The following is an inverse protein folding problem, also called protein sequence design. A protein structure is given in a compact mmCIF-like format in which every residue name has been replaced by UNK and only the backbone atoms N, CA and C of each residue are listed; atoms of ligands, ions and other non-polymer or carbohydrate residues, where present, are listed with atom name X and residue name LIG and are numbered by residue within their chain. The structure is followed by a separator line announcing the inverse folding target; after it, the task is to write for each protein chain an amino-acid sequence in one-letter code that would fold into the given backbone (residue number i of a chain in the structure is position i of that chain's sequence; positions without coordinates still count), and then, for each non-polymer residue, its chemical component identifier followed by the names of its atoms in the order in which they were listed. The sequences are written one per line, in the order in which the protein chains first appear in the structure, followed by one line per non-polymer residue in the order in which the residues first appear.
data_IF_724966040240
#
_entry.id   IF_724966040240
#
_cell.length_a   1.000
_cell.length_b   1.000
_cell.length_c   1.000
_cell.angle_alpha   90.00
_cell.angle_beta   90.00
_cell.angle_gamma   90.00
#
_symmetry.space_group_name_H-M   'P 1'
#
loop_
_entity.id
_entity.type
_entity.pdbx_description
1 polymer ?
#
# COMPACT_ATOMS: atom_id res chain seq x y z
N UNK A 1 20.73 24.56 17.67
CA UNK A 1 21.24 23.32 17.81
C UNK A 1 20.54 22.30 17.01
N UNK A 2 20.08 22.12 15.54
CA UNK A 2 19.66 21.00 15.18
C UNK A 2 20.64 19.91 14.93
N UNK A 3 19.98 18.59 14.99
CA UNK A 3 20.57 17.63 14.93
C UNK A 3 20.79 17.16 13.31
N UNK A 4 21.79 16.95 12.64
CA UNK A 4 21.53 16.63 11.26
C UNK A 4 21.40 14.60 11.44
N UNK A 5 20.14 14.42 10.87
CA UNK A 5 19.70 13.36 10.26
C UNK A 5 20.74 12.98 8.92
N UNK A 6 21.70 12.24 9.08
CA UNK A 6 22.47 11.56 8.11
C UNK A 6 21.55 10.21 7.56
N UNK A 7 20.98 11.29 6.34
CA UNK A 7 20.61 9.69 5.01
C UNK A 7 21.51 9.33 4.48
N UNK A 8 21.68 8.18 4.62
CA UNK A 8 23.06 7.43 3.75
C UNK A 8 22.30 7.38 2.84
N UNK A 9 22.81 8.09 1.87
CA UNK A 9 22.50 7.75 0.28
C UNK A 9 23.86 6.94 0.03
N UNK A 10 23.57 5.45 -0.09
CA UNK A 10 24.18 4.73 -1.25
C UNK A 10 24.01 4.92 -2.54
N UNK A 11 24.69 6.10 -2.66
CA UNK A 11 24.91 5.99 -4.26
C UNK A 11 26.36 5.10 -4.52
N UNK A 12 25.56 3.88 -5.44
CA UNK A 12 26.27 3.09 -6.35
C UNK A 12 26.71 3.60 -7.13
N UNK A 13 27.92 4.18 -7.42
CA UNK A 13 28.67 4.94 -8.52
C UNK A 13 28.88 3.60 -9.67
N UNK A 14 28.26 3.06 -10.44
CA UNK A 14 28.24 2.35 -11.29
C UNK A 14 29.84 2.66 -11.88
N UNK A 15 30.67 2.40 -12.10
CA UNK A 15 32.14 2.89 -12.61
C UNK A 15 31.57 2.06 -14.15
N UNK A 16 31.55 2.60 -15.50
CA UNK A 16 31.14 2.59 -16.89
C UNK A 16 33.01 1.93 -17.14
N UNK A 17 33.06 0.60 -17.69
CA UNK A 17 34.23 0.36 -18.52
C UNK A 17 34.00 0.44 -19.31
N UNK A 18 34.82 1.11 -20.59
CA UNK A 18 34.19 0.88 -22.14
C UNK A 18 35.46 0.50 -23.09
N UNK A 19 34.34 -0.62 -23.24
CA UNK A 19 34.61 -2.06 -24.49
C UNK A 19 33.80 -3.49 -24.56
N UNK A 20 33.50 -3.43 -25.53
CA UNK A 20 32.81 -4.36 -26.30
C UNK A 20 32.37 -5.98 -25.48
N UNK A 21 30.76 -6.04 -24.91
CA UNK A 21 29.80 -6.97 -25.27
C UNK A 21 28.36 -6.75 -25.54
N UNK A 22 28.56 -7.47 -27.14
CA UNK A 22 27.46 -7.21 -27.92
C UNK A 22 26.47 -8.11 -27.47
N UNK A 23 25.56 -8.47 -26.79
CA UNK A 23 24.20 -8.83 -27.53
C UNK A 23 23.78 -9.10 -25.71
N UNK A 24 22.43 -8.63 -25.32
CA UNK A 24 21.48 -8.81 -24.46
C UNK A 24 20.05 -8.58 -23.78
N UNK A 25 19.45 -9.83 -25.03
CA UNK A 25 18.82 -10.34 -24.78
C UNK A 25 18.32 -11.31 -26.67
N UNK A 26 18.05 -12.84 -26.39
CA UNK A 26 18.74 -13.71 -28.03
C UNK A 26 17.28 -14.53 -27.56
N UNK A 27 16.55 -14.03 -28.98
CA UNK A 27 14.56 -14.88 -29.06
C UNK A 27 15.35 -16.04 -30.01
N UNK A 28 14.50 -17.43 -29.37
CA UNK A 28 14.23 -18.24 -30.28
C UNK A 28 12.98 -18.55 -30.12
N UNK A 29 12.38 -18.34 -30.83
CA UNK A 29 10.86 -19.10 -30.79
C UNK A 29 9.92 -17.69 -30.16
N UNK A 30 9.48 -18.41 -29.16
CA UNK A 30 8.72 -17.36 -27.90
C UNK A 30 9.66 -17.29 -26.72
N UNK A 31 10.61 -18.41 -26.83
CA UNK A 31 11.73 -18.12 -25.54
C UNK A 31 12.47 -16.91 -25.81
N UNK A 32 13.21 -15.85 -24.87
CA UNK A 32 13.53 -14.79 -24.83
C UNK A 32 14.68 -14.82 -23.98
N UNK A 33 15.77 -15.01 -23.85
CA UNK A 33 16.81 -14.99 -22.80
C UNK A 33 17.69 -14.16 -22.52
N UNK A 34 18.12 -13.09 -21.51
CA UNK A 34 19.19 -12.08 -21.77
C UNK A 34 20.26 -12.11 -20.53
N UNK A 35 21.34 -11.95 -21.01
CA UNK A 35 22.45 -12.06 -20.72
C UNK A 35 23.50 -11.06 -20.36
N UNK A 36 24.39 -10.67 -19.71
CA UNK A 36 25.73 -9.72 -19.92
C UNK A 36 24.75 -7.97 -19.91
N UNK A 37 25.62 -7.05 -19.29
CA UNK A 37 25.54 -5.64 -19.14
C UNK A 37 24.83 -5.48 -20.45
N UNK A 38 23.53 -5.26 -20.73
CA UNK A 38 22.68 -4.92 -21.91
C UNK A 38 22.04 -3.50 -21.51
N UNK A 39 22.58 -2.37 -22.24
CA UNK A 39 21.54 -1.17 -22.58
C UNK A 39 20.59 -1.15 -23.37
N UNK A 40 19.94 -2.30 -23.90
CA UNK A 40 18.76 -2.09 -24.98
C UNK A 40 17.34 -2.32 -24.17
N UNK A 41 16.27 -1.93 -24.62
CA UNK A 41 15.25 -1.74 -24.09
C UNK A 41 14.56 -3.14 -24.54
N UNK A 42 13.99 -3.82 -24.43
CA UNK A 42 12.91 -5.54 -25.35
C UNK A 42 11.59 -4.82 -25.24
N UNK A 43 11.24 -4.74 -26.69
CA UNK A 43 9.76 -4.35 -26.77
C UNK A 43 9.15 -5.21 -27.51
N UNK A 44 8.32 -5.97 -27.53
CA UNK A 44 7.11 -6.85 -28.16
C UNK A 44 5.64 -6.48 -27.44
N UNK A 45 4.85 -6.88 -28.53
CA UNK A 45 3.50 -7.24 -28.62
C UNK A 45 3.55 -8.51 -28.59
N UNK A 46 4.45 -9.42 -28.85
CA UNK A 46 3.97 -11.28 -28.65
C UNK A 46 4.45 -11.52 -26.96
N UNK A 47 3.47 -12.39 -27.25
CA UNK A 47 3.59 -13.70 -25.66
C UNK A 47 5.03 -14.19 -26.13
N UNK A 48 5.75 -13.71 -24.83
CA UNK A 48 7.04 -14.22 -24.72
C UNK A 48 6.99 -15.25 -23.03
N UNK A 49 8.11 -16.19 -23.13
CA UNK A 49 8.53 -16.10 -21.93
C UNK A 49 10.20 -16.01 -22.08
N UNK A 50 10.28 -14.78 -21.01
CA UNK A 50 11.38 -14.08 -20.66
C UNK A 50 11.96 -14.45 -19.58
N UNK A 51 13.83 -14.41 -19.84
CA UNK A 51 13.92 -14.78 -18.49
C UNK A 51 15.75 -13.54 -18.56
N UNK A 52 15.90 -12.67 -17.91
CA UNK A 52 16.83 -12.31 -17.49
C UNK A 52 18.17 -12.92 -16.69
N UNK A 53 19.00 -13.09 -16.91
CA UNK A 53 19.67 -13.85 -16.09
C UNK A 53 20.92 -13.24 -15.21
N UNK A 54 21.56 -13.67 -13.72
CA UNK A 54 21.90 -12.78 -12.44
C UNK A 54 22.95 -12.23 -13.45
N UNK A 55 23.59 -11.73 -14.87
CA UNK A 55 24.58 -11.35 -15.09
C UNK A 55 23.75 -9.85 -16.32
N UNK A 56 22.20 -10.92 -16.40
CA UNK A 56 21.91 -10.04 -17.31
C UNK A 56 21.28 -8.77 -17.01
N UNK A 57 21.26 -7.71 -17.98
CA UNK A 57 20.97 -6.31 -17.40
C UNK A 57 19.65 -5.92 -18.68
N UNK A 58 18.59 -5.15 -18.30
CA UNK A 58 17.79 -4.61 -19.58
C UNK A 58 17.34 -2.70 -18.80
N UNK A 59 17.95 -2.21 -19.52
CA UNK A 59 18.14 -0.82 -19.18
C UNK A 59 17.26 -0.12 -20.87
N UNK A 60 16.24 1.01 -20.67
CA UNK A 60 15.94 1.78 -21.46
C UNK A 60 17.32 2.96 -21.78
N UNK A 61 17.47 3.63 -23.02
CA UNK A 61 18.03 4.40 -23.28
C UNK A 61 17.25 5.82 -22.75
N UNK A 62 17.78 6.47 -22.08
CA UNK A 62 16.82 7.69 -21.97
C UNK A 62 17.16 8.90 -22.89
N UNK A 63 16.24 9.06 -23.87
CA UNK A 63 16.71 9.99 -25.26
C UNK A 63 17.47 11.18 -24.64
N UNK A 64 18.50 11.62 -24.33
CA UNK A 64 19.31 12.89 -23.49
C UNK A 64 18.50 14.12 -24.45
N UNK A 65 17.47 14.41 -25.39
CA UNK A 65 16.85 15.41 -25.23
C UNK A 65 15.93 15.44 -25.33
N UNK A 66 14.90 14.06 -24.38
CA UNK A 66 13.30 14.66 -24.32
C UNK A 66 13.69 14.87 -22.76
N UNK A 67 12.82 16.09 -22.41
CA UNK A 67 11.93 16.92 -21.31
C UNK A 67 11.69 16.03 -20.44
N UNK A 68 11.70 14.84 -20.31
CA UNK A 68 10.57 14.23 -19.47
C UNK A 68 8.87 13.93 -19.58
N UNK A 69 8.71 13.71 -20.93
CA UNK A 69 7.53 14.14 -21.46
C UNK A 69 7.22 12.78 -21.56
N UNK A 70 5.57 12.34 -21.21
CA UNK A 70 5.45 11.33 -21.65
C UNK A 70 4.60 11.32 -23.19
N UNK A 71 4.41 10.68 -23.80
CA UNK A 71 4.83 9.23 -23.65
C UNK A 71 6.67 8.88 -24.35
N UNK A 72 7.45 9.91 -24.40
CA UNK A 72 7.84 10.07 -25.60
C UNK A 72 9.71 9.20 -24.67
N UNK A 73 9.62 8.31 -23.49
CA UNK A 73 10.38 7.20 -22.96
C UNK A 73 9.55 5.78 -22.90
N UNK A 74 10.42 4.83 -23.57
CA UNK A 74 9.86 3.69 -23.83
C UNK A 74 10.23 2.63 -22.60
N UNK A 75 9.66 2.06 -21.81
CA UNK A 75 9.57 1.50 -21.14
C UNK A 75 10.93 0.33 -21.09
N UNK A 76 11.55 -0.16 -20.11
CA UNK A 76 12.87 -1.12 -20.40
C UNK A 76 12.36 -2.54 -20.91
N UNK A 77 11.14 -2.80 -20.55
CA UNK A 77 10.47 -4.12 -21.11
C UNK A 77 9.50 -3.79 -21.43
N UNK A 78 8.56 -4.62 -22.79
CA UNK A 78 7.12 -4.21 -23.03
C UNK A 78 6.96 -5.43 -23.88
N UNK A 79 5.99 -6.83 -23.04
CA UNK A 79 5.45 -7.68 -23.91
C UNK A 79 3.86 -7.99 -23.79
N UNK A 80 3.80 -8.97 -24.50
CA UNK A 80 2.11 -8.99 -24.98
C UNK A 80 1.42 -9.92 -23.43
N UNK A 81 -0.09 -10.12 -23.57
CA UNK A 81 -0.94 -10.96 -23.25
C UNK A 81 0.12 -12.27 -22.77
N UNK A 82 -0.13 -13.12 -21.84
CA UNK A 82 -0.17 -14.31 -21.36
C UNK A 82 1.54 -14.30 -21.27
N UNK A 83 2.20 -13.54 -21.47
CA UNK A 83 3.87 -13.61 -21.38
C UNK A 83 4.15 -14.14 -19.75
N UNK A 84 5.40 -14.51 -19.69
CA UNK A 84 5.77 -14.53 -18.29
C UNK A 84 7.08 -13.81 -19.08
N UNK A 85 7.34 -13.05 -17.51
CA UNK A 85 9.10 -12.36 -17.45
C UNK A 85 9.72 -12.99 -15.49
N UNK A 86 10.47 -13.29 -16.12
CA UNK A 86 11.79 -13.58 -14.83
C UNK A 86 13.07 -13.06 -14.90
N UNK A 87 12.84 -12.30 -13.60
CA UNK A 87 13.99 -11.35 -13.74
C UNK A 87 14.91 -11.85 -12.28
N UNK A 88 16.27 -12.15 -12.70
CA UNK A 88 17.22 -12.33 -11.99
C UNK A 88 18.58 -11.90 -11.78
N UNK A 89 18.42 -11.14 -13.21
CA UNK A 89 19.57 -9.49 -13.11
C UNK A 89 19.11 -7.85 -12.60
N UNK A 90 19.25 -7.09 -13.87
CA UNK A 90 18.27 -5.89 -12.88
C UNK A 90 18.08 -4.92 -14.44
N UNK A 91 16.87 -4.23 -14.23
CA UNK A 91 16.10 -3.99 -14.87
C UNK A 91 15.92 -2.24 -14.90
N UNK A 92 16.36 -1.38 -15.64
CA UNK A 92 16.18 0.15 -15.48
C UNK A 92 15.34 0.45 -16.03
N UNK A 93 14.36 1.23 -15.90
CA UNK A 93 13.33 2.63 -16.57
C UNK A 93 13.82 3.80 -16.07
N UNK A 94 14.01 4.79 -17.57
CA UNK A 94 14.97 5.74 -17.35
C UNK A 94 14.16 6.93 -18.13
N UNK A 95 13.83 8.34 -17.25
CA UNK A 95 12.52 8.73 -18.03
C UNK A 95 11.57 8.76 -17.61
N UNK A 96 10.87 9.83 -18.13
CA UNK A 96 9.03 9.95 -17.82
C UNK A 96 8.33 8.67 -18.64
N UNK A 97 7.47 7.96 -17.38
CA UNK A 97 6.43 6.62 -18.04
C UNK A 97 7.25 5.61 -18.55
N UNK A 98 9.00 5.61 -18.06
CA UNK A 98 9.77 4.42 -18.50
C UNK A 98 9.42 3.36 -17.30
N UNK A 99 8.43 2.56 -17.38
CA UNK A 99 8.44 1.55 -16.41
C UNK A 99 9.67 0.26 -16.64
N UNK A 100 9.67 -0.29 -15.56
CA UNK A 100 10.78 -1.38 -15.74
C UNK A 100 10.12 -2.54 -16.58
N UNK A 101 8.83 -2.88 -16.19
CA UNK A 101 8.61 -4.11 -16.91
C UNK A 101 7.01 -3.94 -17.17
N UNK A 102 6.59 -3.60 -18.56
CA UNK A 102 5.32 -3.32 -18.81
C UNK A 102 4.52 -4.79 -19.56
N UNK A 103 3.84 -5.40 -19.22
CA UNK A 103 3.23 -6.53 -19.41
C UNK A 103 2.05 -6.69 -19.69
N UNK A 104 1.11 -7.12 -20.70
CA UNK A 104 -0.25 -6.89 -21.19
C UNK A 104 -0.70 -7.82 -19.97
N UNK A 105 -2.36 -8.07 -20.58
CA UNK A 105 -3.00 -9.15 -19.63
C UNK A 105 -2.95 -10.53 -19.50
N UNK A 106 -3.07 -11.29 -18.60
CA UNK A 106 -2.85 -12.56 -18.03
C UNK A 106 -1.36 -13.27 -17.85
N UNK A 107 -0.63 -12.17 -17.53
CA UNK A 107 0.95 -12.38 -17.72
C UNK A 107 1.59 -12.53 -16.37
N UNK A 108 2.30 -13.54 -16.21
CA UNK A 108 3.33 -13.84 -15.04
C UNK A 108 4.92 -13.21 -14.95
N UNK A 109 4.95 -12.58 -13.82
CA UNK A 109 5.74 -11.68 -13.74
C UNK A 109 6.73 -12.22 -12.68
N UNK A 110 8.14 -12.72 -12.21
CA UNK A 110 9.03 -12.84 -11.16
C UNK A 110 9.73 -12.41 -11.28
N UNK A 111 9.91 -10.67 -10.08
CA UNK A 111 11.06 -10.10 -9.65
C UNK A 111 11.56 -10.85 -9.07
N UNK A 112 12.96 -11.38 -9.43
CA UNK A 112 13.92 -11.78 -8.28
C UNK A 112 14.92 -11.21 -7.48
N UNK A 113 15.66 -10.36 -8.13
CA UNK A 113 16.75 -9.19 -7.86
C UNK A 113 16.07 -8.22 -8.36
N UNK A 114 16.72 -7.34 -9.31
CA UNK A 114 16.14 -5.28 -9.05
C UNK A 114 15.58 -5.13 -9.79
N UNK A 115 15.10 -3.76 -9.95
CA UNK A 115 14.22 -3.09 -10.68
C UNK A 115 14.22 -1.79 -10.09
N UNK A 116 14.50 -0.64 -11.15
CA UNK A 116 14.57 0.85 -10.79
C UNK A 116 14.14 1.32 -11.35
N UNK A 117 13.34 2.58 -11.23
CA UNK A 117 12.55 3.79 -11.95
C UNK A 117 12.82 4.94 -11.59
N UNK A 118 13.22 5.96 -12.48
CA UNK A 118 13.92 7.45 -11.86
C UNK A 118 12.97 8.14 -12.01
N UNK A 119 12.27 8.56 -12.92
CA UNK A 119 11.23 9.45 -13.13
C UNK A 119 9.69 9.29 -12.68
N UNK A 120 9.44 10.63 -13.15
CA UNK A 120 7.83 10.34 -13.29
C UNK A 120 6.81 9.37 -13.75
N UNK A 121 6.04 8.80 -13.27
CA UNK A 121 5.35 7.67 -13.95
C UNK A 121 5.55 6.56 -14.40
N UNK A 122 7.58 6.23 -14.33
CA UNK A 122 7.63 5.12 -14.22
C UNK A 122 7.62 4.17 -13.76
N UNK A 123 6.72 3.07 -13.93
CA UNK A 123 6.26 1.78 -12.15
C UNK A 123 7.35 0.80 -12.60
N UNK A 124 7.78 0.60 -11.38
CA UNK A 124 8.59 -0.85 -11.29
C UNK A 124 7.99 -2.05 -12.54
N UNK A 125 7.02 -2.65 -11.93
CA UNK A 125 6.03 -3.20 -12.90
C UNK A 125 4.44 -3.21 -13.22
N UNK A 126 4.01 -2.65 -14.39
CA UNK A 126 3.02 -2.59 -14.53
C UNK A 126 2.48 -3.91 -15.33
N UNK A 127 1.29 -4.16 -15.23
CA UNK A 127 0.92 -5.51 -15.89
C UNK A 127 -0.58 -5.23 -15.78
N UNK A 128 -1.24 -5.66 -16.74
CA UNK A 128 -2.61 -5.92 -17.38
C UNK A 128 -3.53 -6.78 -16.17
N UNK A 129 -4.80 -6.66 -16.53
CA UNK A 129 -5.88 -7.69 -15.81
C UNK A 129 -5.15 -9.09 -15.91
N UNK A 130 -6.09 -10.03 -14.76
CA UNK A 130 -5.51 -11.48 -14.26
C UNK A 130 -4.25 -11.66 -14.29
N UNK A 131 -3.46 -10.90 -13.88
CA UNK A 131 -1.50 -11.33 -13.92
C UNK A 131 -1.39 -11.35 -12.32
N UNK A 132 -0.48 -12.44 -12.46
CA UNK A 132 0.45 -12.57 -11.44
C UNK A 132 1.78 -11.53 -11.17
N UNK A 133 2.32 -11.40 -10.22
CA UNK A 133 3.38 -10.69 -9.78
C UNK A 133 3.74 -11.27 -8.28
N UNK A 134 5.16 -11.87 -8.98
CA UNK A 134 5.63 -12.31 -7.29
C UNK A 134 6.94 -11.68 -7.04
N UNK A 135 7.19 -10.64 -6.54
CA UNK A 135 8.80 -9.80 -5.97
C UNK A 135 8.85 -10.29 -4.77
N UNK A 136 10.40 -11.21 -5.10
CA UNK A 136 11.06 -11.95 -3.98
C UNK A 136 13.13 -10.71 -4.26
N UNK A 137 13.02 -9.63 -4.64
CA UNK A 137 14.24 -8.90 -4.70
C UNK A 137 13.49 -7.52 -3.96
N UNK A 138 14.06 -6.69 -5.12
CA UNK A 138 13.54 -4.90 -4.73
C UNK A 138 13.24 -4.77 -6.13
N UNK A 139 12.37 -3.58 -5.52
CA UNK A 139 12.32 -2.35 -6.57
C UNK A 139 11.94 -1.20 -5.82
N UNK A 140 12.80 -0.19 -6.85
CA UNK A 140 12.88 1.10 -6.56
C UNK A 140 11.71 1.98 -7.51
N UNK A 141 11.09 3.06 -6.86
CA UNK A 141 10.75 4.34 -7.78
C UNK A 141 11.11 5.31 -6.99
N UNK A 142 11.46 6.71 -7.87
CA UNK A 142 11.59 7.84 -7.52
C UNK A 142 10.57 9.10 -8.37
N UNK A 143 9.66 8.69 -9.30
CA UNK A 143 9.15 10.00 -9.62
C UNK A 143 7.32 10.01 -9.24
N UNK A 144 7.02 11.13 -9.25
CA UNK A 144 5.62 11.57 -8.82
C UNK A 144 4.71 10.32 -9.65
N UNK A 145 3.49 9.86 -8.61
CA UNK A 145 2.67 8.82 -9.57
C UNK A 145 3.38 7.27 -10.13
N UNK A 146 4.77 7.53 -9.54
CA UNK A 146 6.26 6.11 -10.00
C UNK A 146 5.15 5.07 -8.99
N UNK A 147 4.32 4.15 -9.29
CA UNK A 147 4.10 2.91 -8.81
C UNK A 147 4.83 1.66 -8.71
N UNK A 148 5.00 1.19 -7.56
CA UNK A 148 6.31 0.19 -7.57
C UNK A 148 5.81 -0.97 -8.28
N UNK A 149 4.32 -1.49 -7.84
CA UNK A 149 4.11 -2.35 -9.09
C UNK A 149 2.26 -2.01 -9.31
N UNK A 150 1.82 -2.12 -10.31
CA UNK A 150 1.27 -1.59 -10.49
C UNK A 150 0.22 -2.74 -11.22
N UNK A 151 -0.77 -2.81 -10.93
CA UNK A 151 -1.83 -4.65 -11.71
C UNK A 151 -2.98 -4.10 -12.16
N UNK A 152 -3.96 -4.75 -13.26
CA UNK A 152 -5.42 -4.83 -13.91
C UNK A 152 -6.34 -5.40 -12.70
N UNK A 153 -7.51 -5.72 -13.23
CA UNK A 153 -8.19 -5.91 -12.38
C UNK A 153 -8.12 -7.63 -12.32
N UNK A 154 -8.36 -8.05 -10.93
CA UNK A 154 -9.00 -10.05 -10.64
C UNK A 154 -6.85 -9.85 -10.57
N UNK A 155 -6.53 -9.52 -10.46
CA UNK A 155 -4.92 -9.93 -10.08
C UNK A 155 -4.48 -10.10 -9.34
N UNK A 156 -2.89 -11.11 -8.98
CA UNK A 156 -2.63 -11.08 -7.68
C UNK A 156 -0.94 -10.79 -7.43
N UNK A 157 -1.04 -9.92 -6.16
CA UNK A 157 0.60 -9.76 -6.10
C UNK A 157 1.09 -10.53 -4.63
N UNK A 158 2.25 -11.28 -4.58
CA UNK A 158 2.89 -11.86 -3.42
C UNK A 158 4.37 -11.22 -3.39
N UNK A 159 4.34 -10.58 -2.05
CA UNK A 159 5.93 -9.64 -1.51
C UNK A 159 6.22 -11.12 -0.68
N UNK A 160 7.05 -11.67 -1.18
CA UNK A 160 7.91 -12.72 -0.56
C UNK A 160 8.91 -12.04 0.93
N UNK A 161 9.32 -12.67 1.80
CA UNK A 161 10.22 -12.49 2.68
C UNK A 161 11.16 -12.08 2.38
N UNK A 162 11.68 -11.06 2.94
CA UNK A 162 13.19 -10.43 2.66
C UNK A 162 13.24 -9.60 1.21
N UNK A 163 12.14 -9.55 0.76
CA UNK A 163 11.75 -8.45 -0.58
C UNK A 163 11.65 -7.42 -0.10
N UNK A 164 12.13 -6.08 -1.18
CA UNK A 164 11.76 -5.07 -0.56
C UNK A 164 11.14 -3.89 -1.84
N UNK A 165 10.08 -3.25 -1.85
CA UNK A 165 9.54 -2.05 -2.62
C UNK A 165 9.25 -0.80 -1.86
N UNK A 166 10.05 0.08 -2.51
CA UNK A 166 10.57 1.40 -2.24
C UNK A 166 9.91 2.27 -3.07
N UNK A 167 9.11 3.63 -2.79
CA UNK A 167 8.42 4.13 -3.86
C UNK A 167 8.97 5.81 -3.17
N UNK A 168 9.08 6.79 -3.97
CA UNK A 168 9.36 7.72 -3.58
C UNK A 168 8.54 9.10 -4.78
N UNK A 169 8.05 9.82 -4.15
CA UNK A 169 7.13 10.70 -4.80
C UNK A 169 5.61 11.09 -4.10
N UNK A 170 5.20 11.92 -4.73
CA UNK A 170 3.45 12.42 -4.43
C UNK A 170 2.52 11.32 -5.37
N UNK A 171 1.24 11.44 -4.91
CA UNK A 171 0.51 10.17 -5.62
C UNK A 171 1.43 8.79 -6.19
N UNK A 172 2.31 8.24 -5.33
CA UNK A 172 2.91 7.08 -5.47
C UNK A 172 2.27 6.00 -4.36
N UNK A 173 2.54 4.69 -4.86
CA UNK A 173 2.30 3.72 -4.12
C UNK A 173 3.20 2.25 -4.09
N UNK A 174 3.43 1.73 -3.03
CA UNK A 174 4.40 0.45 -3.33
C UNK A 174 3.40 -0.86 -4.36
N UNK A 175 2.39 -0.90 -4.07
CA UNK A 175 1.17 -1.43 -4.58
C UNK A 175 -0.40 -0.54 -4.88
N UNK A 176 -0.42 -0.51 -6.22
CA UNK A 176 -1.38 -0.33 -6.59
C UNK A 176 -2.28 -0.96 -7.81
N UNK A 177 -3.96 -1.11 -7.77
CA UNK A 177 -4.77 -2.27 -8.41
C UNK A 177 -5.81 -1.71 -8.22
N UNK A 178 -6.67 -2.51 -9.63
CA UNK A 178 -7.94 -2.74 -9.11
C UNK A 178 -9.14 -3.55 -8.99
N UNK A 179 -10.28 -3.51 -9.24
CA UNK A 179 -11.05 -4.34 -8.54
C UNK A 179 -10.92 -6.32 -8.50
N UNK A 180 -10.65 -6.38 -7.29
CA UNK A 180 -10.65 -8.09 -7.33
C UNK A 180 -9.29 -7.87 -7.49
N UNK A 181 -8.48 -7.20 -7.15
CA UNK A 181 -7.10 -7.43 -6.78
C UNK A 181 -6.52 -7.77 -5.18
N UNK A 182 -5.98 -9.31 -5.14
CA UNK A 182 -5.44 -9.55 -4.04
C UNK A 182 -4.00 -9.66 -3.46
N UNK A 183 -3.54 -8.96 -3.03
CA UNK A 183 -2.12 -8.78 -1.79
C UNK A 183 -1.74 -9.73 -1.47
N UNK A 184 -1.07 -10.72 -0.83
CA UNK A 184 0.08 -11.38 -0.26
C UNK A 184 1.39 -10.77 -0.06
N UNK A 185 1.84 -10.16 1.68
CA UNK A 185 2.70 -9.59 1.81
C UNK A 185 3.35 -10.03 3.08
N UNK A 186 4.39 -10.73 2.90
CA UNK A 186 5.18 -10.77 3.82
C UNK A 186 6.72 -9.78 4.04
N UNK A 187 7.09 -9.27 2.63
CA UNK A 187 8.36 -8.85 2.54
C UNK A 187 8.03 -6.95 3.29
N UNK A 188 8.88 -6.08 2.93
CA UNK A 188 8.56 -5.12 2.87
C UNK A 188 8.03 -3.90 2.17
N UNK A 189 7.34 -2.89 2.69
CA UNK A 189 6.81 -2.02 1.30
C UNK A 189 7.06 -0.32 2.30
N UNK A 190 7.76 0.40 1.28
CA UNK A 190 7.89 1.94 2.05
C UNK A 190 7.83 2.74 0.79
N UNK A 191 6.91 3.80 1.04
CA UNK A 191 5.93 4.51 0.52
C UNK A 191 6.32 5.61 0.56
N UNK A 192 7.09 7.04 0.05
CA UNK A 192 7.40 8.35 0.79
C UNK A 192 6.56 9.23 -0.32
N UNK A 193 6.14 10.24 0.26
CA UNK A 193 5.74 11.53 -0.76
C UNK A 193 3.97 11.89 -0.19
N UNK A 194 3.75 12.88 -0.32
CA UNK A 194 2.42 13.78 -0.21
C UNK A 194 1.48 12.64 -0.60
N UNK A 195 -0.09 11.99 -0.28
CA UNK A 195 -0.62 10.88 -0.63
C UNK A 195 -0.42 10.19 -0.86
N UNK A 196 1.14 9.23 -0.77
CA UNK A 196 1.98 7.98 -0.87
C UNK A 196 1.35 6.82 0.27
N UNK A 197 0.64 5.65 -0.72
CA UNK A 197 0.20 4.51 -0.19
C UNK A 197 1.03 3.26 -0.47
N UNK A 198 1.21 2.86 0.82
CA UNK A 198 1.78 0.87 1.22
C UNK A 198 0.63 0.16 -0.23
N UNK A 199 -0.42 0.08 -0.21
CA UNK A 199 -1.36 -0.93 -0.91
C UNK A 199 -2.39 0.44 -1.06
N UNK A 200 -2.45 0.40 -2.62
CA UNK A 200 -3.90 1.28 -3.02
C UNK A 200 -4.78 0.38 -3.53
N UNK A 201 -6.13 0.22 -3.60
CA UNK A 201 -6.99 -0.47 -4.55
C UNK A 201 -8.48 0.48 -5.03
N UNK A 202 -8.70 0.97 -6.02
CA UNK A 202 -9.72 1.17 -7.17
C UNK A 202 -10.33 -0.03 -7.22
N UNK A 203 -11.97 -0.06 -6.57
CA UNK A 203 -13.00 -0.90 -7.32
C UNK A 203 -12.82 -2.29 -6.19
N UNK A 204 -11.77 -2.61 -4.90
CA UNK A 204 -12.00 -3.62 -3.89
C UNK A 204 -11.28 -3.95 -3.91
N UNK A 205 -10.96 -5.13 -3.15
CA UNK A 205 -9.98 -6.14 -3.09
C UNK A 205 -9.66 -6.72 -1.52
N UNK A 206 -8.81 -8.06 -1.89
CA UNK A 206 -8.11 -8.50 -0.44
C UNK A 206 -6.66 -8.49 -0.65
N UNK A 207 -6.33 -8.33 1.28
CA UNK A 207 -5.11 -7.79 1.42
C UNK A 207 -4.56 -8.86 2.96
N UNK A 208 -3.75 -9.59 2.86
CA UNK A 208 -3.03 -10.05 3.49
C UNK A 208 -1.76 -9.58 3.77
N UNK A 209 -1.22 -9.25 5.25
CA UNK A 209 -0.20 -8.07 5.51
C UNK A 209 0.44 -8.74 7.01
N UNK A 210 1.78 -10.01 6.55
CA UNK A 210 2.33 -10.53 8.02
C UNK A 210 3.68 -9.70 7.56
N UNK A 211 3.90 -8.99 6.77
CA UNK A 211 5.22 -8.13 6.72
C UNK A 211 4.90 -6.93 7.05
N UNK A 212 6.00 -5.38 6.74
CA UNK A 212 6.28 -4.31 7.20
C UNK A 212 5.65 -3.38 5.89
N UNK A 213 4.77 -2.72 6.48
CA UNK A 213 4.19 -1.36 5.75
C UNK A 213 4.74 -0.17 6.60
N UNK A 214 5.19 0.90 6.01
CA UNK A 214 6.46 2.38 6.40
C UNK A 214 5.90 3.10 5.47
N UNK A 215 4.91 4.08 5.76
CA UNK A 215 4.39 5.01 4.64
C UNK A 215 4.57 6.70 5.52
N UNK A 216 4.89 7.52 4.96
CA UNK A 216 5.34 8.60 5.07
C UNK A 216 4.97 10.40 4.04
N UNK A 217 3.83 11.00 4.84
CA UNK A 217 3.68 11.55 3.72
C UNK A 217 2.10 12.22 4.61
N UNK A 218 1.75 13.45 4.03
CA UNK A 218 0.52 14.07 4.16
C UNK A 218 -0.31 13.86 3.50
N UNK A 219 -1.35 12.51 3.82
CA UNK A 219 -2.43 12.00 3.50
C UNK A 219 -1.82 10.50 3.39
N UNK A 220 -0.68 10.02 3.21
CA UNK A 220 -0.31 9.00 3.19
C UNK A 220 -1.30 7.79 3.85
N UNK A 221 -1.41 6.86 3.47
CA UNK A 221 -1.85 5.50 4.49
C UNK A 221 -1.05 3.99 4.15
N UNK A 222 -1.01 3.28 4.80
CA UNK A 222 -0.32 2.32 4.83
C UNK A 222 -1.27 1.36 3.40
N UNK A 223 -2.78 1.23 3.96
CA UNK A 223 -3.10 0.33 2.89
C UNK A 223 -4.80 1.08 2.58
N UNK A 224 -5.25 1.23 1.48
CA UNK A 224 -6.22 2.45 1.41
C UNK A 224 -6.83 1.22 -0.13
N UNK A 225 -8.36 1.02 0.28
CA UNK A 225 -9.57 0.34 -0.73
C UNK A 225 -10.36 1.16 -0.23
N UNK A 226 -10.95 1.36 -1.77
CA UNK A 226 -12.22 2.08 -2.60
C UNK A 226 -12.85 0.91 -3.08
N UNK A 227 -14.31 1.05 -3.15
CA UNK A 227 -14.76 0.06 -3.96
C UNK A 227 -16.12 -0.56 -3.51
N UNK A 228 -16.73 -1.74 -3.75
CA UNK A 228 -17.46 -2.60 -3.83
C UNK A 228 -17.09 -3.46 -2.36
N UNK A 229 -15.53 -3.55 -1.90
CA UNK A 229 -15.44 -4.49 -0.45
C UNK A 229 -14.35 -4.57 -0.56
N UNK A 230 -13.95 -4.80 0.89
CA UNK A 230 -12.49 -4.88 1.54
C UNK A 230 -12.55 -5.46 2.75
N UNK A 231 -11.57 -6.84 1.85
CA UNK A 231 -11.11 -7.43 3.17
C UNK A 231 -9.88 -7.65 3.26
N UNK A 232 -8.96 -7.29 4.73
CA UNK A 232 -8.02 -6.73 5.39
C UNK A 232 -7.65 -7.78 6.04
N UNK A 233 -6.83 -9.15 6.16
CA UNK A 233 -5.96 -9.82 7.00
C UNK A 233 -4.39 -8.72 7.76
N UNK A 234 -4.51 -8.74 8.59
CA UNK A 234 -2.81 -7.98 9.26
C UNK A 234 -2.32 -8.83 10.55
N UNK A 235 -1.48 -9.31 10.37
CA UNK A 235 -0.29 -9.76 11.22
C UNK A 235 1.33 -9.24 11.71
N UNK A 236 1.22 -8.56 10.71
CA UNK A 236 2.58 -7.61 10.88
C UNK A 236 3.18 -6.43 11.49
N UNK A 237 3.31 -5.41 10.64
CA UNK A 237 3.39 -4.01 11.08
C UNK A 237 3.17 -2.79 9.99
N UNK A 238 2.19 -2.27 10.69
CA UNK A 238 1.77 -1.00 9.43
C UNK A 238 2.12 0.10 10.71
N UNK A 239 2.76 1.04 9.43
CA UNK A 239 3.02 2.76 10.08
C UNK A 239 3.17 3.40 9.02
N UNK A 240 2.19 4.38 9.45
CA UNK A 240 1.48 5.36 8.92
C UNK A 240 1.58 6.69 9.26
N UNK A 241 2.87 7.38 9.28
CA UNK A 241 3.23 9.24 10.06
C UNK A 241 3.46 9.93 8.52
N UNK A 242 3.28 11.06 8.61
CA UNK A 242 3.03 12.40 8.16
C UNK A 242 4.43 12.81 8.49
N UNK A 243 5.33 13.25 7.78
CA UNK A 243 6.50 14.19 7.60
C UNK A 243 6.68 15.69 8.09
N UNK A 244 5.45 16.30 8.09
CA UNK A 244 4.88 16.92 8.53
C UNK A 244 3.80 17.76 9.25
N UNK A 245 4.25 18.65 10.02
CA UNK A 245 2.94 19.02 11.18
C UNK A 245 1.93 19.41 10.24
N UNK A 246 0.94 18.74 10.16
CA UNK A 246 -0.24 19.10 9.85
C UNK A 246 -1.06 19.96 10.13
N UNK A 247 -0.90 20.58 9.17
CA UNK A 247 -1.77 22.27 9.45
C UNK A 247 -3.66 22.20 9.09
N UNK A 248 -3.78 21.25 8.09
CA UNK A 248 -5.48 21.10 7.51
C UNK A 248 -5.69 20.14 7.96
N UNK A 249 -7.03 20.07 8.55
CA UNK A 249 -7.90 18.81 8.98
C UNK A 249 -8.25 17.73 7.67
N UNK A 250 -7.72 17.84 6.60
CA UNK A 250 -7.76 16.61 5.93
C UNK A 250 -6.43 15.84 5.35
N UNK A 251 -5.41 16.41 6.07
CA UNK A 251 -4.16 16.23 5.15
C UNK A 251 -3.11 15.02 6.09
N UNK A 252 -3.86 14.33 6.52
CA UNK A 252 -3.17 13.19 7.72
C UNK A 252 -2.69 11.82 7.46
N UNK A 253 -1.63 10.95 7.92
CA UNK A 253 -1.31 9.64 7.63
C UNK A 253 -2.24 9.22 8.51
N UNK A 254 -3.17 7.89 7.80
CA UNK A 254 -3.74 6.78 8.46
C UNK A 254 -3.28 5.03 8.40
N UNK A 255 -3.22 4.35 8.85
CA UNK A 255 -2.94 3.16 9.33
C UNK A 255 -3.80 2.51 7.95
N UNK A 256 -4.92 1.94 8.20
CA UNK A 256 -6.03 1.50 7.31
C UNK A 256 -7.03 2.16 6.91
N UNK A 257 -6.80 2.59 5.52
CA UNK A 257 -8.35 3.54 5.08
C UNK A 257 -9.12 2.62 3.81
N UNK A 258 -10.60 2.90 4.49
CA UNK A 258 -11.82 1.62 3.56
C UNK A 258 -12.81 2.81 3.50
N UNK A 259 -13.24 2.62 2.14
CA UNK A 259 -14.28 3.45 1.92
C UNK A 259 -15.00 2.04 0.72
N UNK A 260 -16.17 1.43 1.33
CA UNK A 260 -16.00 0.26 0.56
C UNK A 260 -17.45 0.02 0.96
N UNK A 261 -18.32 -1.02 0.30
CA UNK A 261 -19.60 -1.45 0.46
C UNK A 261 -19.47 -2.55 1.76
N UNK A 262 -18.81 -3.24 1.60
CA UNK A 262 -18.64 -4.47 2.99
C UNK A 262 -17.26 -4.16 3.07
N UNK A 263 -17.02 -4.13 4.47
CA UNK A 263 -15.83 -3.74 5.34
C UNK A 263 -15.29 -5.10 5.89
N UNK A 264 -14.38 -5.97 5.75
CA UNK A 264 -13.72 -6.78 6.77
C UNK A 264 -12.30 -6.31 7.23
N UNK A 265 -11.86 -5.94 8.47
CA UNK A 265 -10.46 -5.46 8.72
C UNK A 265 -10.39 -6.51 10.30
N UNK A 266 -9.29 -7.43 10.22
CA UNK A 266 -8.83 -8.21 10.79
C UNK A 266 -7.58 -8.40 11.30
N UNK A 267 -7.02 -7.49 12.60
CA UNK A 267 -5.86 -7.02 13.09
C UNK A 267 -5.42 -8.04 14.26
N UNK A 268 -4.25 -8.71 13.98
CA UNK A 268 -3.74 -9.36 14.94
C UNK A 268 -2.30 -8.98 15.64
N UNK A 269 -1.54 -8.08 14.70
CA UNK A 269 -0.27 -7.03 14.51
C UNK A 269 -0.54 -5.72 15.06
N UNK A 270 0.38 -5.01 14.27
CA UNK A 270 0.92 -3.40 15.20
C UNK A 270 0.28 -2.68 13.76
N UNK A 271 -0.47 -1.43 14.20
CA UNK A 271 -1.20 -0.68 13.39
C UNK A 271 -0.99 0.89 14.26
N UNK A 272 -0.17 1.33 13.55
CA UNK A 272 0.21 3.11 13.90
C UNK A 272 0.02 4.07 12.81
N UNK A 273 -1.07 4.62 12.93
CA UNK A 273 -1.39 5.62 12.10
C UNK A 273 -1.63 7.35 13.03
N UNK A 274 -1.42 8.02 12.27
CA UNK A 274 -1.18 9.53 12.81
C UNK A 274 -2.56 9.99 13.03
N UNK A 275 -3.59 9.86 12.12
CA UNK A 275 -5.13 10.62 12.70
C UNK A 275 -5.98 9.41 13.31
N UNK A 276 -5.51 7.82 12.54
CA UNK A 276 -6.64 7.23 12.71
C UNK A 276 -5.57 5.35 12.21
N UNK A 277 -5.74 4.95 13.06
CA UNK A 277 -5.36 3.60 13.05
C UNK A 277 -6.26 2.39 12.25
N UNK A 278 -7.34 2.32 11.74
CA UNK A 278 -8.15 2.19 10.79
C UNK A 278 -9.44 3.54 10.96
N UNK A 279 -9.58 3.42 9.48
CA UNK A 279 -11.12 4.32 9.35
C UNK A 279 -11.88 3.38 7.93
N UNK A 280 -12.83 3.31 8.61
CA UNK A 280 -14.12 2.70 7.42
C UNK A 280 -15.08 3.90 7.42
N UNK A 281 -15.72 3.94 6.19
CA UNK A 281 -16.74 4.56 5.52
C UNK A 281 -17.31 4.46 4.66
N UNK A 282 -18.68 4.90 4.14
CA UNK A 282 -19.53 4.19 3.17
C UNK A 282 -20.45 3.07 3.05
N UNK A 283 -19.96 2.39 4.45
CA UNK A 283 -19.87 0.81 4.01
C UNK A 283 -21.77 0.91 4.45
N UNK A 284 -21.94 -0.26 3.60
CA UNK A 284 -23.27 -1.30 4.01
C UNK A 284 -22.96 -1.84 5.32
N UNK A 285 -21.91 -2.92 5.53
CA UNK A 285 -21.65 -3.58 6.41
C UNK A 285 -20.28 -3.17 6.37
N UNK A 286 -19.57 -3.11 8.16
CA UNK A 286 -18.31 -3.35 8.63
C UNK A 286 -17.83 -3.77 9.81
N UNK A 287 -16.85 -4.95 9.81
CA UNK A 287 -16.84 -5.36 10.44
C UNK A 287 -14.68 -5.64 10.80
N UNK A 288 -14.46 -4.83 11.87
CA UNK A 288 -13.40 -4.78 12.70
C UNK A 288 -12.91 -5.33 13.79
N UNK A 289 -12.06 -6.32 13.98
CA UNK A 289 -11.67 -7.42 14.55
C UNK A 289 -10.49 -7.29 15.10
N UNK A 290 -10.16 -6.88 16.19
CA UNK A 290 -8.34 -6.60 16.95
C UNK A 290 -7.99 -7.57 18.02
N UNK A 291 -7.35 -8.07 17.33
CA UNK A 291 -6.66 -9.09 18.63
C UNK A 291 -5.49 -8.20 18.72
N UNK A 292 -4.81 -7.57 18.20
CA UNK A 292 -3.75 -6.89 18.01
C UNK A 292 -3.37 -5.27 18.44
N UNK A 293 -2.30 -4.71 18.43
CA UNK A 293 -1.92 -3.34 18.68
C UNK A 293 -3.02 -2.03 17.17
N UNK A 294 -3.51 -0.81 17.91
CA UNK A 294 -3.75 0.16 17.26
C UNK A 294 -3.93 1.30 17.70
N UNK A 295 -2.96 1.69 17.28
CA UNK A 295 -2.51 3.52 18.02
C UNK A 295 -2.60 4.61 16.81
N UNK A 296 -3.48 5.66 17.02
CA UNK A 296 -2.95 6.77 16.67
C UNK A 296 -2.90 7.94 17.57
N UNK A 297 -2.07 8.96 16.86
CA UNK A 297 -1.30 10.05 17.24
C UNK A 297 -1.54 11.29 17.10
N UNK A 298 -2.18 11.75 16.65
CA UNK A 298 -2.62 12.83 16.05
C UNK A 298 -3.55 13.96 17.60
N UNK A 299 -3.23 14.92 17.58
CA UNK A 299 -3.72 16.59 18.20
C UNK A 299 -5.21 16.91 17.74
N UNK A 300 -5.99 16.81 18.97
CA UNK A 300 -7.66 17.08 18.10
C UNK A 300 -7.77 18.66 17.94
N UNK A 301 -6.68 19.37 18.34
CA UNK A 301 -6.96 20.89 18.01
C UNK A 301 -6.93 20.82 16.77
N UNK A 302 -6.15 19.97 15.49
CA UNK A 302 -6.90 20.03 14.04
C UNK A 302 -7.42 18.76 13.20
N UNK A 303 -8.11 18.22 14.31
CA UNK A 303 -9.22 17.01 13.41
C UNK A 303 -10.12 16.67 15.29
N UNK A 304 -11.27 17.78 14.79
CA UNK A 304 -12.58 17.80 16.11
C UNK A 304 -13.28 15.89 15.94
N UNK A 305 -12.87 15.38 14.35
CA UNK A 305 -13.11 14.17 14.48
C UNK A 305 -12.23 12.98 13.72
N UNK A 306 -11.49 13.13 14.70
CA UNK A 306 -10.28 12.22 14.65
C UNK A 306 -10.56 10.88 16.06
N UNK A 307 -10.06 9.74 15.30
CA UNK A 307 -10.63 8.07 16.30
C UNK A 307 -9.31 7.57 15.80
N UNK A 308 -8.89 6.01 16.73
CA UNK A 308 -8.56 5.62 16.34
C UNK A 308 -8.80 4.76 15.72
N UNK A 309 -10.07 4.10 16.19
CA UNK A 309 -10.75 3.36 15.04
C UNK A 309 -11.97 4.20 14.59
N UNK A 310 -12.61 4.32 13.04
CA UNK A 310 -13.52 5.73 13.23
C UNK A 310 -14.40 4.42 11.67
N UNK A 311 -15.67 4.86 12.32
CA UNK A 311 -16.69 3.68 11.16
C UNK A 311 -17.67 4.67 11.04
N UNK A 312 -18.10 5.17 10.05
CA UNK A 312 -18.65 6.12 9.66
C UNK A 312 -19.16 5.80 8.34
N UNK A 313 -20.85 5.67 8.07
CA UNK A 313 -21.25 5.81 7.13
C UNK A 313 -22.90 6.59 6.90
N UNK A 314 -22.60 7.04 5.65
CA UNK A 314 -23.85 7.63 4.82
C UNK A 314 -24.69 6.68 4.26
N UNK A 315 -25.03 5.37 4.21
CA UNK A 315 -25.40 4.42 3.69
C UNK A 315 -26.18 3.13 4.81
N UNK A 316 -26.61 4.05 5.85
CA UNK A 316 -27.57 3.16 6.45
C UNK A 316 -26.63 2.06 7.19
N UNK A 317 -25.44 1.67 6.92
CA UNK A 317 -24.88 0.80 7.60
C UNK A 317 -24.79 0.26 8.90
N UNK A 318 -24.55 -0.94 9.12
CA UNK A 318 -23.78 -1.21 10.46
C UNK A 318 -22.58 -1.80 10.75
N UNK A 319 -22.56 -1.42 11.60
CA UNK A 319 -20.54 -1.48 12.09
C UNK A 319 -20.50 -2.43 13.22
N UNK A 320 -19.66 -3.11 13.37
CA UNK A 320 -18.97 -4.13 14.54
C UNK A 320 -17.86 -3.98 14.95
N UNK A 321 -17.16 -3.18 15.59
CA UNK A 321 -15.97 -3.36 16.44
C UNK A 321 -15.73 -4.34 17.68
N UNK A 322 -15.10 -5.29 16.99
CA UNK A 322 -14.64 -6.24 18.02
C UNK A 322 -12.88 -6.10 18.81
N UNK A 323 -13.13 -5.93 20.19
CA UNK A 323 -11.71 -5.57 20.43
C UNK A 323 -10.90 -6.30 21.23
N UNK A 324 -10.30 -7.70 21.13
CA UNK A 324 -9.83 -8.30 22.11
C UNK A 324 -8.47 -7.96 22.93
N UNK A 325 -7.97 -7.16 21.80
CA UNK A 325 -6.53 -6.46 21.88
C UNK A 325 -6.40 -5.23 22.89
N UNK A 326 -5.58 -3.98 21.84
CA UNK A 326 -5.41 -2.61 22.51
C UNK A 326 -5.26 -1.97 21.92
N UNK A 327 -6.60 -1.13 21.98
CA UNK A 327 -6.88 0.04 20.98
C UNK A 327 -6.12 1.55 22.13
N UNK A 328 -5.37 2.16 21.38
CA UNK A 328 -4.88 3.83 22.30
C UNK A 328 -5.08 4.96 21.14
N UNK A 329 -5.74 5.75 22.10
CA UNK A 329 -5.68 6.81 21.56
C UNK A 329 -4.48 7.90 22.29
N UNK A 330 -3.80 8.56 21.47
CA UNK A 330 -2.87 9.48 21.89
C UNK A 330 -3.23 10.95 21.49
N UNK A 331 -2.51 11.77 22.30
CA UNK A 331 -3.03 13.18 21.99
C UNK A 331 -4.68 13.85 21.96
N UNK A 332 -5.52 12.78 22.65
CA UNK A 332 -6.93 13.83 22.52
C UNK A 332 -7.94 13.15 21.83
N UNK A 333 -8.06 12.66 21.11
CA UNK A 333 -8.86 11.59 19.73
C UNK A 333 -9.32 10.87 20.44
N UNK A 334 -10.43 10.24 20.49
CA UNK A 334 -11.43 9.64 20.61
C UNK A 334 -10.46 7.54 20.55
N UNK A 335 -10.96 6.96 21.30
CA UNK A 335 -10.44 5.31 20.84
C UNK A 335 -11.24 5.19 19.77
N UNK A 336 -12.58 4.83 19.84
CA UNK A 336 -13.62 4.51 18.55
C UNK A 336 -14.77 5.79 18.53
N UNK A 337 -14.96 6.21 17.25
CA UNK A 337 -16.09 7.13 16.77
C UNK A 337 -16.69 6.33 15.79
N UNK A 338 -17.78 6.62 16.26
CA UNK A 338 -19.10 5.55 15.12
C UNK A 338 -19.80 7.13 14.02
N UNK A 339 -20.48 6.56 13.69
CA UNK A 339 -21.49 7.82 12.60
C UNK A 339 -23.21 7.89 13.11
N UNK A 340 -24.06 7.64 12.61
CA UNK A 340 -25.40 7.95 12.53
C UNK A 340 -26.18 6.78 12.35
N UNK A 341 -25.23 5.78 12.49
CA UNK A 341 -25.84 4.75 11.83
C UNK A 341 -25.88 3.35 13.16
N UNK A 342 -26.60 2.27 13.21
CA UNK A 342 -26.20 1.47 14.39
C UNK A 342 -24.82 0.51 14.15
N UNK A 343 -23.69 1.15 15.65
CA UNK A 343 -22.94 0.76 15.66
C UNK A 343 -22.57 -0.12 17.08
N UNK A 344 -21.98 -1.70 17.10
CA UNK A 344 -21.89 -2.41 17.71
C UNK A 344 -20.58 -2.48 18.44
N UNK A 345 -19.50 -2.05 19.38
CA UNK A 345 -18.67 -2.40 19.46
C UNK A 345 -18.75 -3.66 21.01
N UNK A 346 -17.95 -4.50 21.18
CA UNK A 346 -17.48 -5.84 21.96
C UNK A 346 -15.88 -5.32 22.08
N UNK A 347 -15.70 -4.85 23.04
CA UNK A 347 -14.70 -4.77 24.23
C UNK A 347 -14.51 -5.79 25.20
N UNK A 348 -13.67 -6.98 24.82
CA UNK A 348 -12.83 -7.77 25.58
C UNK A 348 -10.91 -7.71 26.02
N UNK A 349 -10.53 -6.25 25.35
CA UNK A 349 -9.63 -6.26 25.64
C UNK A 349 -9.34 -4.80 26.18
N UNK A 350 -8.37 -4.02 26.13
CA UNK A 350 -8.05 -2.80 26.56
C UNK A 350 -8.58 -1.70 25.77
N UNK A 351 -9.04 -0.72 25.93
CA UNK A 351 -9.29 0.59 25.29
C UNK A 351 -8.88 1.98 26.22
N UNK A 352 -7.91 2.65 25.38
CA UNK A 352 -7.03 3.83 25.99
C UNK A 352 -7.86 4.93 25.27
N UNK A 353 -8.81 5.84 25.83
CA UNK A 353 -9.70 6.62 25.59
C UNK A 353 -11.27 6.67 24.97
N UNK A 354 -11.72 7.65 24.71
CA UNK A 354 -13.18 8.10 24.82
C UNK A 354 -13.39 6.84 24.02
N UNK A 355 -14.87 6.79 23.63
CA UNK A 355 -15.52 5.91 22.87
C UNK A 355 -16.68 6.61 22.98
N UNK A 356 -17.05 7.22 21.29
CA UNK A 356 -17.97 8.11 21.08
C UNK A 356 -18.70 7.54 19.80
N UNK A 357 -20.23 6.90 20.40
CA UNK A 357 -20.77 6.20 19.01
C UNK A 357 -21.74 6.98 18.24
N UNK A 358 -22.24 8.14 18.42
CA UNK A 358 -22.71 9.27 17.62
C UNK A 358 -24.52 9.03 17.68
N UNK A 359 -25.23 9.02 16.45
CA UNK A 359 -26.58 8.58 16.48
C UNK A 359 -26.59 7.42 16.04
N UNK A 360 -27.97 6.82 16.34
CA UNK A 360 -28.12 5.37 16.02
C UNK A 360 -28.32 4.69 17.15
N UNK A 361 -28.87 3.29 17.14
CA UNK A 361 -29.42 2.58 18.25
C UNK A 361 -28.46 1.48 18.65
N UNK A 362 -27.01 2.41 19.09
CA UNK A 362 -25.80 1.81 19.73
C UNK A 362 -26.17 0.61 20.34
N UNK A 363 -24.64 -0.03 20.50
CA UNK A 363 -24.67 -1.08 21.70
C UNK A 363 -23.08 -1.12 22.05
N UNK A 364 -23.12 -0.91 23.11
CA UNK A 364 -21.53 -1.62 23.82
C UNK A 364 -21.60 -2.47 24.92
N UNK A 365 -20.70 -3.46 24.44
CA UNK A 365 -20.32 -4.45 25.34
C UNK A 365 -19.48 -4.54 26.03
N UNK A 366 -19.27 -4.58 27.44
CA UNK A 366 -18.12 -4.80 28.10
C UNK A 366 -18.29 -6.41 28.54
N UNK A 367 -17.09 -7.17 27.89
CA UNK A 367 -16.70 -8.39 28.92
C UNK A 367 -15.93 -8.13 30.17
N UNK A 368 -16.25 -9.77 30.52
CA UNK A 368 -15.48 -9.98 32.06
C UNK A 368 -13.74 -9.38 31.59
N UNK A 369 -13.36 -8.69 33.00
CA UNK A 369 -12.05 -8.28 32.83
C UNK A 369 -11.23 -7.30 31.33
N UNK A 370 -12.71 -6.73 30.42
CA UNK A 370 -12.11 -5.65 29.62
C UNK A 370 -11.90 -4.55 30.77
N UNK A 371 -11.02 -3.81 29.37
CA UNK A 371 -10.45 -2.35 30.11
C UNK A 371 -11.19 -1.30 29.30
N UNK A 372 -11.77 -0.44 29.42
CA UNK A 372 -12.34 0.77 29.08
C UNK A 372 -11.43 2.30 29.71
N UNK A 373 -10.68 2.70 29.56
CA UNK A 373 -9.94 4.38 30.54
C UNK A 373 -10.59 5.18 29.63
N UNK A 374 -11.88 6.02 29.85
CA UNK A 374 -12.27 7.25 29.01
C UNK A 374 -13.56 7.25 29.31
N UNK A 375 -14.25 8.01 28.58
CA UNK A 375 -15.73 8.27 28.59
C UNK A 375 -16.31 7.33 27.89
N UNK A 376 -17.40 6.56 28.05
CA UNK A 376 -17.78 6.18 27.00
C UNK A 376 -19.34 7.07 26.69
N UNK A 377 -19.36 7.27 25.76
CA UNK A 377 -20.63 8.08 25.25
C UNK A 377 -21.46 7.76 23.87
N UNK A 378 -22.68 7.01 23.94
CA UNK A 378 -23.30 6.17 23.20
C UNK A 378 -23.86 7.10 22.62
N UNK A 379 -23.89 8.40 22.78
CA UNK A 379 -25.00 9.61 22.19
C UNK A 379 -26.30 9.43 22.15
N UNK A 380 -26.85 9.83 20.96
CA UNK A 380 -28.48 9.24 20.48
C UNK A 380 -28.64 8.63 19.96
N UNK A 381 -30.15 8.24 20.19
CA UNK A 381 -30.94 7.10 19.94
C UNK A 381 -31.25 5.84 21.38
N UNK A 382 -31.71 4.83 21.06
CA UNK A 382 -32.14 3.69 21.61
C UNK A 382 -30.96 3.09 22.16
N UNK A 383 -29.74 3.48 22.98
CA UNK A 383 -28.45 3.29 23.65
C UNK A 383 -28.77 1.82 24.10
N UNK A 384 -27.85 1.22 23.87
CA UNK A 384 -27.42 0.06 24.81
C UNK A 384 -26.27 -0.22 25.64
N UNK A 385 -25.97 0.01 27.01
CA UNK A 385 -24.50 -0.62 27.70
C UNK A 385 -24.90 -1.48 28.30
N UNK A 386 -24.31 -2.48 27.94
CA UNK A 386 -24.23 -3.73 28.62
C UNK A 386 -22.58 -3.86 29.11
N UNK A 387 -22.73 -4.42 30.98
CA UNK A 387 -21.11 -4.44 31.14
C UNK A 387 -21.14 -5.65 31.99
N UNK A 388 -20.80 -6.69 32.05
CA UNK A 388 -20.61 -8.00 32.22
C UNK A 388 -20.01 -8.15 33.86
#
# INVERSE_FOLDING_TARGET
MKPSIAVIIVAIALAFMPGDAAAVCTRVGDVVTCSGPGLDSFITNDRVDMTILSDGGVSNIPNINNNGSCPLSFPAIVVGNGSRVVNFGFVIGSGACASGIDAGHDAVIVNANFIETLDNVGHGIAAGNNSQVTQSGQISTHGQSAYGIYVGDNSQVTVEAGSTTVTEGGGSAAIFGFSGTSVTMRGALSATGPFSHGIEFLGGGSVDVSGTISTSGIGSSGVRIYGDFADISHSGTISAIATANVTAANNYAGGIDVNAATVHVANSGTITGQRYGIRAQDFGTATIVNNGVITATANPAVAADAAVVTVRSTASGEATVENYGTITANGGIAAIAGGDEPDRVTNAGTIFGDVRLGGGDDVYFVSDNARTVGAIDLGSGDDTLVVL
#
